data_IF_907140466721
#
_entry.id   IF_907140466721
#
_cell.length_a   1.000
_cell.length_b   1.000
_cell.length_c   1.000
_cell.angle_alpha   90.00
_cell.angle_beta   90.00
_cell.angle_gamma   90.00
#
_symmetry.space_group_name_H-M   'P 1'
#
loop_
_entity.id
_entity.type
_entity.pdbx_description
1 polymer ?
#
# COMPACT_ATOMS: atom_id res chain seq x y z
N UNK A 1 -7.28 -0.29 -12.69
CA UNK A 1 -7.38 -1.38 -11.44
C UNK A 1 -8.77 -0.69 -10.71
N UNK A 2 -9.85 -1.38 -10.46
CA UNK A 2 -11.13 -0.64 -9.45
C UNK A 2 -10.69 -0.82 -7.74
N UNK A 3 -11.58 0.10 -6.96
CA UNK A 3 -11.38 0.12 -5.90
C UNK A 3 -11.32 -1.11 -5.15
N UNK A 4 -12.55 -1.97 -5.86
CA UNK A 4 -12.76 -3.30 -5.28
C UNK A 4 -11.77 -4.53 -5.34
N UNK A 5 -10.93 -4.35 -6.64
CA UNK A 5 -9.61 -5.11 -6.75
C UNK A 5 -9.06 -4.86 -6.36
N UNK A 6 -8.49 -3.20 -5.88
CA UNK A 6 -7.57 -3.15 -4.89
C UNK A 6 -7.55 -3.86 -3.62
N UNK A 7 -9.01 -3.35 -3.24
CA UNK A 7 -9.43 -4.02 -1.56
C UNK A 7 -9.01 -5.85 -1.86
N UNK A 8 -9.52 -5.95 -2.45
CA UNK A 8 -9.36 -7.88 -2.66
C UNK A 8 -8.01 -8.26 -2.51
N UNK A 9 -7.15 -7.39 -3.41
CA UNK A 9 -5.66 -7.47 -3.11
C UNK A 9 -5.06 -7.03 -2.44
N UNK A 10 -5.07 -6.21 -1.61
CA UNK A 10 -4.66 -5.71 -0.14
C UNK A 10 -5.05 -6.89 0.98
N UNK A 11 -6.29 -7.26 1.03
CA UNK A 11 -7.23 -8.45 2.09
C UNK A 11 -6.32 -9.65 1.95
N UNK A 12 -5.89 -10.17 0.86
CA UNK A 12 -5.08 -11.25 0.12
C UNK A 12 -3.74 -11.53 0.75
N UNK A 13 -2.79 -10.31 0.06
CA UNK A 13 -1.80 -9.62 0.74
C UNK A 13 -1.67 -9.90 2.29
N UNK A 14 -2.81 -9.22 3.06
CA UNK A 14 -2.99 -9.89 4.95
C UNK A 14 -2.97 -10.84 5.11
N UNK A 15 -3.85 -11.92 4.39
CA UNK A 15 -3.49 -12.87 4.62
C UNK A 15 -2.27 -13.75 4.65
N UNK A 16 -1.99 -13.75 4.02
CA UNK A 16 -0.97 -13.90 3.43
C UNK A 16 0.73 -13.83 4.10
N UNK A 17 0.77 -12.60 4.06
CA UNK A 17 2.41 -12.25 4.61
C UNK A 17 1.94 -11.23 6.17
N UNK A 18 1.12 -11.26 6.85
CA UNK A 18 0.65 -10.99 7.81
C UNK A 18 0.95 -8.62 7.68
N UNK A 19 0.31 -8.01 8.88
CA UNK A 19 0.60 -6.62 8.69
C UNK A 19 1.76 -6.27 9.11
N UNK A 20 2.64 -6.75 9.65
CA UNK A 20 4.07 -6.40 9.29
C UNK A 20 4.97 -6.61 8.57
N UNK A 21 4.79 -7.68 8.03
CA UNK A 21 5.58 -7.61 6.85
C UNK A 21 5.02 -7.11 5.93
N UNK A 22 3.96 -6.54 5.55
CA UNK A 22 3.38 -5.74 4.50
C UNK A 22 3.77 -4.24 4.63
N UNK A 23 3.86 -3.78 5.89
CA UNK A 23 4.40 -2.62 6.36
C UNK A 23 6.29 -2.58 6.14
N UNK A 24 6.55 -3.73 5.95
CA UNK A 24 8.15 -3.81 6.07
C UNK A 24 8.27 -3.50 4.08
N UNK A 25 7.62 -4.07 3.81
CA UNK A 25 7.75 -4.38 2.25
C UNK A 25 6.94 -2.79 1.59
N UNK A 26 6.21 -2.32 2.13
CA UNK A 26 5.14 -1.17 1.90
C UNK A 26 6.68 -0.02 2.16
N UNK A 27 7.51 0.05 3.22
CA UNK A 27 8.68 0.64 3.67
C UNK A 27 9.71 0.78 2.34
N UNK A 28 9.72 -0.32 1.91
CA UNK A 28 11.02 0.24 0.99
C UNK A 28 10.37 0.25 -0.50
N UNK A 29 9.33 0.09 -0.69
CA UNK A 29 8.53 1.02 -1.79
C UNK A 29 8.50 2.12 -1.89
N UNK A 30 8.13 2.78 -0.57
CA UNK A 30 7.90 4.55 -0.25
C UNK A 30 9.66 5.09 -0.20
N UNK A 31 10.34 4.21 0.02
CA UNK A 31 11.99 4.87 0.00
C UNK A 31 12.09 5.05 -1.62
N UNK A 32 12.32 4.15 -2.82
CA UNK A 32 12.26 3.91 -3.78
C UNK A 32 11.13 4.98 -4.39
N UNK A 33 10.05 5.16 -4.11
CA UNK A 33 8.80 6.17 -4.60
C UNK A 33 9.47 7.67 -3.92
N UNK A 34 9.93 7.95 -2.63
CA UNK A 34 10.31 9.34 -2.07
C UNK A 34 11.58 9.26 -2.19
N UNK A 35 12.10 8.77 -2.61
CA UNK A 35 14.05 9.58 -3.33
C UNK A 35 13.86 9.90 -4.53
N UNK A 36 12.76 9.41 -5.63
CA UNK A 36 12.43 9.55 -6.98
C UNK A 36 11.68 11.33 -6.97
N UNK A 37 11.98 11.28 -8.66
CA UNK A 37 11.41 13.15 -8.82
C UNK A 37 10.25 13.31 -8.21
N UNK A 38 9.36 12.01 -7.73
CA UNK A 38 8.27 12.01 -7.18
C UNK A 38 7.99 12.65 -6.24
N UNK A 39 9.19 12.51 -5.18
CA UNK A 39 9.01 13.51 -3.98
C UNK A 39 8.86 15.09 -4.14
N UNK A 40 9.27 15.87 -5.32
CA UNK A 40 9.15 16.89 -5.45
C UNK A 40 7.27 17.55 -5.89
N UNK A 41 6.48 16.43 -5.93
CA UNK A 41 5.32 16.28 -5.58
C UNK A 41 4.25 16.37 -4.93
N UNK A 42 4.95 15.85 -3.96
CA UNK A 42 4.63 15.14 -2.32
C UNK A 42 4.73 16.45 -0.80
N UNK A 43 3.97 16.47 -0.36
CA UNK A 43 4.43 17.44 0.75
C UNK A 43 5.46 17.54 1.74
N UNK A 44 6.06 18.36 1.70
CA UNK A 44 7.84 18.36 2.21
C UNK A 44 8.25 17.64 3.59
N UNK A 45 7.37 17.28 4.07
CA UNK A 45 7.42 17.06 5.84
C UNK A 45 6.85 15.48 5.81
N UNK A 46 6.10 15.08 4.97
CA UNK A 46 6.10 13.46 4.99
C UNK A 46 7.50 12.66 4.63
N UNK A 47 7.31 11.78 5.46
CA UNK A 47 8.36 10.50 5.06
C UNK A 47 8.31 9.12 5.27
N UNK A 48 9.48 8.15 4.43
CA UNK A 48 8.96 7.06 4.00
C UNK A 48 7.89 5.68 5.34
N UNK A 49 9.00 6.27 6.22
CA UNK A 49 8.76 5.58 7.67
C UNK A 49 7.62 5.70 8.24
N UNK A 50 7.41 7.61 8.69
CA UNK A 50 6.10 7.64 8.74
C UNK A 50 4.53 7.19 8.10
N UNK A 51 5.07 7.36 6.68
CA UNK A 51 3.62 6.48 6.02
C UNK A 51 3.64 4.76 5.82
N UNK A 52 4.28 4.32 6.69
CA UNK A 52 5.05 2.69 6.48
C UNK A 52 4.19 2.20 7.77
N UNK A 53 4.70 3.07 8.75
CA UNK A 53 3.74 2.71 10.17
C UNK A 53 3.05 3.14 10.09
N UNK A 54 1.91 4.58 9.57
CA UNK A 54 0.60 4.51 9.18
C UNK A 54 0.07 3.43 8.58
N UNK A 55 0.49 2.43 7.47
CA UNK A 55 -0.02 1.63 7.19
C UNK A 55 -0.51 0.37 7.88
N UNK A 56 1.02 0.17 8.47
CA UNK A 56 0.92 -0.99 9.53
C UNK A 56 0.35 -1.13 10.52
N UNK A 57 0.06 0.44 11.10
CA UNK A 57 -1.08 0.48 12.20
C UNK A 57 -2.80 0.26 11.28
N UNK A 58 -2.77 0.07 10.23
CA UNK A 58 -3.87 0.03 9.67
C UNK A 58 -4.27 -1.18 9.32
N UNK A 59 -3.24 -1.60 8.60
CA UNK A 59 -3.18 -3.03 8.68
C UNK A 59 -3.33 -4.20 9.61
N UNK A 60 -2.59 -4.08 10.67
CA UNK A 60 -3.12 -4.31 12.39
C UNK A 60 -3.79 -4.14 12.80
N UNK A 61 -4.93 -3.17 12.50
CA UNK A 61 -6.19 -2.81 13.18
C UNK A 61 -7.14 -4.27 12.19
N UNK A 62 -7.10 -4.04 10.87
CA UNK A 62 -7.75 -5.06 10.37
C UNK A 62 -7.89 -6.31 10.33
N UNK A 63 -6.28 -7.05 10.56
CA UNK A 63 -5.55 -8.30 10.93
C UNK A 63 -6.29 -8.60 11.95
N UNK A 64 -6.73 -8.27 13.14
CA UNK A 64 -7.11 -7.89 14.58
C UNK A 64 -8.65 -8.30 14.61
N UNK A 65 -9.31 -7.71 13.05
CA UNK A 65 -10.94 -7.56 13.12
C UNK A 65 -11.22 -6.34 13.92
N UNK A 66 -10.40 -5.22 14.02
CA UNK A 66 -10.79 -3.93 14.71
C UNK A 66 -11.02 -3.35 13.47
N UNK A 67 -12.27 -2.17 14.10
CA UNK A 67 -12.71 -1.19 12.90
C UNK A 67 -11.02 -0.32 13.16
N UNK A 68 -10.78 -0.02 11.84
CA UNK A 68 -9.98 0.53 11.67
C UNK A 68 -9.75 1.95 12.28
N UNK A 69 -9.03 2.79 12.97
CA UNK A 69 -9.09 3.68 13.97
C UNK A 69 -8.76 5.13 12.95
N UNK A 70 -9.37 5.39 11.86
CA UNK A 70 -8.90 6.27 10.87
C UNK A 70 -9.52 7.72 11.51
N UNK A 71 -10.60 7.52 12.37
CA UNK A 71 -10.95 8.88 12.37
C UNK A 71 -9.99 9.72 13.16
N UNK A 72 -9.40 9.32 14.62
CA UNK A 72 -8.36 10.10 14.66
C UNK A 72 -6.99 9.95 14.40
N UNK A 73 -6.63 8.95 13.69
CA UNK A 73 -5.25 9.10 12.85
C UNK A 73 -5.40 9.70 11.56
N UNK A 74 -6.54 10.16 11.03
CA UNK A 74 -6.28 10.95 9.87
C UNK A 74 -6.89 12.01 10.35
N UNK A 75 -7.22 12.77 11.83
CA UNK A 75 -6.87 13.85 12.05
C UNK A 75 -5.30 14.54 12.74
N UNK A 76 -4.95 13.36 13.01
CA UNK A 76 -3.59 13.28 13.49
C UNK A 76 -2.02 13.24 12.39
N UNK A 77 -2.55 12.62 11.16
CA UNK A 77 -1.65 12.04 10.21
C UNK A 77 -2.29 12.88 8.74
N UNK A 78 -2.46 13.89 8.97
CA UNK A 78 -3.73 14.48 8.06
C UNK A 78 -2.50 14.55 6.16
N UNK A 79 -1.18 14.77 6.61
CA UNK A 79 -0.75 15.01 5.13
C UNK A 79 -0.21 13.85 4.70
N UNK A 80 0.21 12.47 5.84
CA UNK A 80 0.60 10.93 5.20
C UNK A 80 -0.80 10.70 4.65
N UNK A 81 -2.04 10.86 5.06
CA UNK A 81 -3.33 10.02 4.53
C UNK A 81 -3.21 10.58 2.95
N UNK A 82 -3.05 11.89 2.82
CA UNK A 82 -2.92 12.38 1.42
C UNK A 82 -1.77 11.95 0.77
N UNK A 83 -0.94 11.81 1.57
CA UNK A 83 0.47 10.94 0.23
C UNK A 83 0.12 9.26 -0.17
N UNK A 84 -0.36 9.15 0.94
CA UNK A 84 -1.22 7.47 0.87
C UNK A 84 -2.12 7.54 -0.29
N UNK A 85 -3.10 8.37 -0.19
CA UNK A 85 -3.92 8.42 -1.34
C UNK A 85 -3.52 8.71 -2.26
N UNK A 86 -2.59 9.46 -2.80
CA UNK A 86 -1.67 9.66 -3.71
C UNK A 86 -1.16 8.68 -4.36
N UNK A 87 -0.49 7.84 -3.51
CA UNK A 87 0.67 6.60 -3.54
C UNK A 87 -0.15 5.56 -3.67
N UNK A 88 -1.54 5.24 -3.05
CA UNK A 88 -2.35 3.56 -3.34
C UNK A 88 -2.09 3.23 -4.23
N UNK A 89 -2.23 3.99 -5.29
CA UNK A 89 -2.44 3.45 -6.61
C UNK A 89 -1.35 2.51 -7.10
N UNK A 90 0.04 3.23 -7.21
CA UNK A 90 1.39 2.58 -6.96
C UNK A 90 1.86 1.39 -6.06
N UNK A 91 1.47 1.85 -5.10
CA UNK A 91 1.71 0.78 -3.63
C UNK A 91 1.35 -0.42 -4.32
N UNK A 92 -0.59 -0.56 -4.80
CA UNK A 92 -1.05 -1.53 -4.96
C UNK A 92 -0.45 -2.29 -6.30
N UNK A 93 -0.14 -1.34 -7.19
CA UNK A 93 0.93 -2.06 -8.51
C UNK A 93 2.05 -2.66 -8.00
N UNK A 94 2.58 -2.17 -6.95
CA UNK A 94 4.04 -3.13 -6.44
C UNK A 94 3.38 -4.13 -5.95
N UNK A 95 2.68 -4.08 -5.16
CA UNK A 95 2.07 -5.59 -4.22
C UNK A 95 1.42 -6.46 -5.03
N UNK A 96 1.18 -6.25 -6.51
CA UNK A 96 0.27 -6.79 -7.13
C UNK A 96 1.45 -7.77 -8.21
N UNK A 97 2.77 -7.44 -8.07
CA UNK A 97 4.04 -7.68 -8.18
C UNK A 97 4.58 -8.61 -7.85
N UNK A 98 4.36 -8.57 -6.58
CA UNK A 98 5.31 -9.00 -5.01
C UNK A 98 4.78 -10.10 -5.05
N UNK A 99 3.48 -10.35 -4.83
CA UNK A 99 2.44 -11.34 -4.30
C UNK A 99 2.34 -12.63 -5.28
N UNK A 100 2.43 -13.68 -4.99
CA UNK A 100 2.63 -15.02 -5.68
C UNK A 100 1.53 -15.12 -6.63
N UNK A 101 1.79 -15.80 -7.91
CA UNK A 101 1.08 -16.01 -8.58
C UNK A 101 -0.57 -16.71 -8.38
N UNK A 102 -0.21 -17.50 -7.59
CA UNK A 102 -1.37 -18.61 -7.24
C UNK A 102 -2.05 -17.77 -6.53
N UNK A 103 -2.08 -16.82 -5.66
CA UNK A 103 -2.89 -15.62 -4.75
C UNK A 103 -3.72 -14.70 -5.42
N UNK A 104 -3.10 -14.76 -6.73
CA UNK A 104 -3.52 -13.27 -7.60
C UNK A 104 -5.14 -13.85 -8.30
N UNK A 105 -6.13 -13.09 -8.28
CA UNK A 105 -7.38 -12.56 -8.32
C UNK A 105 -7.62 -13.25 -9.99
N UNK A 106 -8.01 -14.14 -10.84
CA UNK A 106 -7.69 -14.34 -12.25
C UNK A 106 -8.03 -12.59 -13.10
N UNK A 107 -8.94 -11.84 -12.58
CA UNK A 107 -9.58 -10.77 -13.41
C UNK A 107 -7.83 -10.21 -12.95
N UNK A 108 -6.94 -9.78 -12.41
CA UNK A 108 -5.97 -9.08 -12.28
C UNK A 108 -4.49 -9.68 -12.74
N UNK A 109 -4.64 -11.13 -13.17
CA UNK A 109 -3.61 -11.86 -13.64
C UNK A 109 -3.22 -10.85 -15.44
N UNK A 110 -3.98 -10.41 -15.93
CA UNK A 110 -3.52 -9.65 -17.40
C UNK A 110 -2.70 -8.58 -16.83
N UNK A 111 -3.34 -8.00 -15.48
CA UNK A 111 -2.38 -6.52 -14.94
C UNK A 111 -1.45 -6.86 -14.42
N UNK A 112 -1.06 -7.57 -13.77
CA UNK A 112 0.29 -8.02 -13.17
C UNK A 112 1.14 -8.71 -14.40
N UNK A 113 0.69 -9.34 -15.40
CA UNK A 113 1.79 -9.65 -16.60
C UNK A 113 1.91 -8.34 -17.50
N UNK A 114 0.97 -7.38 -17.17
CA UNK A 114 1.72 -6.00 -17.72
C UNK A 114 2.57 -5.12 -16.73
N UNK A 115 2.13 -5.15 -15.55
CA UNK A 115 3.24 -4.63 -14.13
C UNK A 115 4.49 -5.08 -14.72
N UNK A 116 4.57 -6.62 -14.63
CA UNK A 116 6.08 -7.23 -14.53
C UNK A 116 6.79 -6.78 -16.08
N UNK A 117 6.41 -6.40 -17.10
CA UNK A 117 6.43 -6.61 -18.55
C UNK A 117 7.25 -4.95 -18.77
N UNK A 118 7.01 -4.16 -18.05
CA UNK A 118 7.47 -2.84 -17.88
C UNK A 118 7.25 -1.71 -18.61
N UNK A 119 5.90 -1.51 -18.81
CA UNK A 119 5.02 -0.26 -18.79
C UNK A 119 5.24 1.07 -18.28
#
# INVERSE_FOLDING_TARGET
MTRDQARSLWAIALVEYSAQVLEQNVSGVLEKLLTGKLAEELPRHVNAYGLAQLIGLLLANVEAGERPLLGALRTMNREHFQVLRHLHGRLTITLLSDLPAAHIPAGLRRLRAVADFGM
#
